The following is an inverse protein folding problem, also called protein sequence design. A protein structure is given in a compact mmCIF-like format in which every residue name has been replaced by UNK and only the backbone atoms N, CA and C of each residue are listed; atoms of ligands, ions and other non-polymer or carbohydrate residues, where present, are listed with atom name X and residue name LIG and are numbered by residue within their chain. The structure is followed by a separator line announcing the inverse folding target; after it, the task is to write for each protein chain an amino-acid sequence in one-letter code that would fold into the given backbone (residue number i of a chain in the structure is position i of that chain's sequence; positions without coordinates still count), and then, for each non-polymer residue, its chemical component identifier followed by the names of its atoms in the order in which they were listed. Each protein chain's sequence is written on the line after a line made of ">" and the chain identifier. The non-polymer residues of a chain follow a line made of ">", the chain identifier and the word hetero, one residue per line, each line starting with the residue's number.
data_IF_922679848988
#
_entry.id   IF_922679848988
#
_cell.length_a   1.000
_cell.length_b   1.000
_cell.length_c   1.000
_cell.angle_alpha   90.00
_cell.angle_beta   90.00
_cell.angle_gamma   90.00
#
_symmetry.space_group_name_H-M   'P 1'
#
loop_
_entity.id
_entity.type
_entity.pdbx_description
1 polymer ?
#
# COMPACT_ATOMS: atom_id res chain seq x y z
N UNK A 1 12.85 -9.00 -1.39
CA UNK A 1 12.70 -9.71 -0.02
C UNK A 1 11.23 -9.82 -0.11
N UNK A 2 10.59 -10.47 0.46
CA UNK A 2 8.83 -10.49 0.34
C UNK A 2 8.83 -9.71 1.64
N UNK A 3 8.05 -8.77 1.43
CA UNK A 3 7.27 -7.43 2.60
C UNK A 3 6.44 -7.87 3.16
N UNK A 4 6.26 -7.99 4.53
CA UNK A 4 5.01 -7.61 4.78
C UNK A 4 3.84 -6.94 4.58
N UNK A 5 2.69 -7.78 3.42
CA UNK A 5 1.76 -6.92 3.15
C UNK A 5 1.02 -5.93 4.28
N UNK A 6 0.57 -5.91 5.01
CA UNK A 6 -0.20 -5.25 5.75
C UNK A 6 0.91 -4.16 6.19
N UNK A 7 2.23 -3.81 6.22
CA UNK A 7 3.44 -2.94 6.38
C UNK A 7 3.15 -1.76 5.09
N UNK A 8 3.03 -2.69 4.05
CA UNK A 8 3.23 -2.23 2.56
C UNK A 8 1.94 -1.18 2.61
N UNK A 9 0.42 -2.20 2.88
CA UNK A 9 -0.56 -1.18 2.50
C UNK A 9 -0.90 0.07 3.58
N UNK A 10 -0.17 -0.06 4.96
CA UNK A 10 -0.10 1.18 5.38
C UNK A 10 0.63 2.16 5.19
N UNK A 11 1.60 1.73 4.80
CA UNK A 11 2.95 2.76 3.95
C UNK A 11 2.27 3.20 2.75
N UNK A 12 1.19 2.72 1.97
CA UNK A 12 0.58 3.13 0.57
C UNK A 12 -0.36 3.77 0.79
N UNK A 13 -1.40 3.62 2.24
CA UNK A 13 -2.27 4.66 2.87
C UNK A 13 -1.45 6.04 3.26
N UNK A 14 -0.38 6.06 3.93
CA UNK A 14 0.36 7.30 4.43
C UNK A 14 1.08 7.95 3.40
N UNK A 15 1.27 7.64 2.51
CA UNK A 15 1.83 8.18 0.90
C UNK A 15 0.29 8.97 0.03
N UNK A 16 -0.88 8.49 0.08
CA UNK A 16 -2.23 9.07 -0.12
C UNK A 16 -2.55 10.03 1.01
N UNK A 17 -2.52 9.80 1.70
CA UNK A 17 -2.50 10.75 2.70
C UNK A 17 -2.04 12.02 2.43
N UNK A 18 -0.99 11.64 2.58
CA UNK A 18 0.55 13.09 1.99
C UNK A 18 -0.10 13.78 0.79
N UNK A 19 -0.33 12.94 -0.22
CA UNK A 19 -0.92 13.42 -1.69
C UNK A 19 -2.17 14.41 -1.57
N UNK A 20 -2.85 13.58 -0.45
CA UNK A 20 -4.16 14.25 -0.44
C UNK A 20 -4.33 15.83 0.09
N UNK A 21 -2.82 16.17 1.29
CA UNK A 21 -2.29 17.26 2.16
C UNK A 21 -2.30 18.25 0.47
N UNK A 22 -1.30 17.79 -0.01
CA UNK A 22 -0.31 18.43 -1.12
C UNK A 22 -1.39 18.91 -1.99
N UNK A 23 -2.69 17.84 -2.48
CA UNK A 23 -4.06 18.63 -3.53
C UNK A 23 -4.50 19.64 -2.55
N UNK A 24 -4.54 19.92 -1.31
CA UNK A 24 -5.56 20.71 -0.54
C UNK A 24 -4.37 22.08 -0.93
N UNK A 25 -3.55 22.23 -0.69
CA UNK A 25 -2.50 23.25 -0.81
C UNK A 25 -2.00 23.55 -2.63
N UNK A 26 -2.71 22.80 -3.26
CA UNK A 26 -2.72 23.15 -4.69
C UNK A 26 -4.32 23.21 -5.27
N UNK A 27 -5.74 22.99 -4.42
CA UNK A 27 -6.88 23.57 -4.69
C UNK A 27 -6.81 25.03 -4.00
N UNK A 28 -6.21 24.93 -2.62
CA UNK A 28 -5.88 26.19 -2.39
C UNK A 28 -5.21 27.45 -2.81
N UNK A 29 -4.73 27.26 -3.67
CA UNK A 29 -3.47 28.00 -4.54
C UNK A 29 -2.57 28.60 -3.13
N UNK A 30 -2.31 27.86 -2.18
CA UNK A 30 -1.21 28.17 -1.53
C UNK A 30 0.06 28.84 -1.64
N UNK A 31 0.86 29.48 -1.19
CA UNK A 31 2.39 30.23 -1.52
C UNK A 31 3.22 28.73 -1.35
N UNK A 32 2.26 27.84 -0.31
CA UNK A 32 3.92 26.89 0.36
C UNK A 32 3.55 25.30 -0.62
N UNK A 33 2.17 25.24 -1.48
CA UNK A 33 2.27 24.29 -2.47
C UNK A 33 3.65 23.64 -3.04
N UNK A 34 4.25 24.19 -3.40
CA UNK A 34 6.01 23.92 -4.45
C UNK A 34 6.58 23.62 -3.37
N UNK A 35 6.57 23.80 -2.14
CA UNK A 35 7.89 23.37 -1.33
C UNK A 35 6.56 22.15 -0.88
N UNK A 36 5.62 22.32 -0.15
CA UNK A 36 5.45 20.20 -0.10
C UNK A 36 5.23 19.70 -1.14
N UNK A 37 4.47 19.88 -2.55
CA UNK A 37 5.17 18.88 -3.34
C UNK A 37 6.62 18.08 -3.50
N UNK A 38 7.50 19.05 -3.73
CA UNK A 38 8.63 18.69 -4.13
C UNK A 38 9.58 18.02 -2.72
N UNK A 39 8.60 18.33 -1.89
CA UNK A 39 9.44 17.43 -0.44
C UNK A 39 8.26 16.54 -0.80
N UNK A 40 7.24 16.41 -1.05
CA UNK A 40 6.39 14.99 -1.09
C UNK A 40 7.22 14.18 -2.59
N UNK A 41 7.58 14.65 -3.78
CA UNK A 41 8.10 13.85 -4.06
C UNK A 41 9.37 13.00 -4.29
N UNK A 42 10.12 13.94 -3.20
CA UNK A 42 11.51 13.31 -2.90
C UNK A 42 10.98 12.76 -1.89
N UNK A 43 10.42 12.10 -1.13
CA UNK A 43 10.23 11.45 -0.10
C UNK A 43 9.42 9.84 -1.09
N UNK A 44 8.54 10.38 -1.66
CA UNK A 44 8.03 9.32 -2.43
C UNK A 44 8.94 8.39 -3.86
N UNK A 45 10.18 9.01 -3.90
CA UNK A 45 11.03 8.72 -4.89
C UNK A 45 12.04 7.77 -3.64
N UNK A 46 12.47 8.52 -2.56
CA UNK A 46 13.35 7.43 -1.33
C UNK A 46 12.64 6.34 -0.86
N UNK A 47 11.21 6.76 -1.07
CA UNK A 47 10.39 4.71 -0.66
C UNK A 47 10.27 3.92 -1.78
N UNK A 48 10.50 4.32 -3.16
CA UNK A 48 10.10 4.11 -4.04
C UNK A 48 11.58 3.11 -4.58
N UNK A 49 12.58 3.41 -4.17
CA UNK A 49 14.40 3.30 -4.28
C UNK A 49 14.59 2.50 -3.45
N UNK A 50 13.93 2.47 -2.32
CA UNK A 50 14.33 1.95 -1.30
C UNK A 50 13.75 0.23 -1.24
N UNK A 51 12.22 0.24 -2.02
CA UNK A 51 11.69 -1.32 -2.19
C UNK A 51 12.27 -1.39 -3.48
N UNK A 52 13.21 -1.25 -4.35
CA UNK A 52 14.15 -1.54 -5.54
C UNK A 52 12.97 -1.54 -6.56
N UNK A 53 11.77 -0.64 -6.56
CA UNK A 53 10.51 -0.55 -7.75
C UNK A 53 11.06 0.55 -8.91
N UNK A 54 12.10 0.38 -9.67
CA UNK A 54 12.68 1.04 -10.78
C UNK A 54 11.42 1.81 -11.38
N UNK A 55 10.51 0.57 -11.83
CA UNK A 55 8.97 1.67 -12.89
C UNK A 55 8.21 2.93 -12.49
N UNK A 56 8.18 2.76 -10.99
CA UNK A 56 7.42 4.26 -10.61
C UNK A 56 8.59 5.00 -10.10
N UNK A 57 9.66 4.43 -9.44
CA UNK A 57 10.75 5.78 -9.52
C UNK A 57 11.01 6.06 -10.77
N UNK A 58 11.15 5.41 -11.73
CA UNK A 58 11.54 6.56 -13.55
C UNK A 58 10.16 7.47 -13.43
N UNK A 59 8.74 7.35 -12.75
CA UNK A 59 7.75 8.04 -13.24
C UNK A 59 7.63 9.02 -12.37
N UNK A 60 7.92 8.49 -11.02
CA UNK A 60 8.96 10.22 -10.05
C UNK A 60 9.86 11.07 -10.46
N UNK A 61 10.84 10.28 -10.95
CA UNK A 61 11.43 11.20 -11.97
C UNK A 61 11.18 12.24 -13.18
N UNK A 62 10.45 11.36 -14.11
CA UNK A 62 10.18 11.77 -15.03
C UNK A 62 9.04 13.29 -14.61
N UNK A 63 8.08 13.66 -13.26
CA UNK A 63 7.13 14.07 -13.00
C UNK A 63 8.47 15.24 -12.45
N UNK A 64 9.28 15.05 -11.66
CA UNK A 64 10.39 15.72 -10.98
C UNK A 64 11.02 16.35 -11.98
N UNK A 65 11.33 15.92 -12.81
CA UNK A 65 12.42 16.65 -14.37
C UNK A 65 11.22 17.88 -15.30
N UNK A 66 9.75 17.20 -15.03
CA UNK A 66 8.84 17.56 -16.26
C UNK A 66 8.98 19.08 -15.26
N UNK A 67 8.62 19.17 -13.88
CA UNK A 67 8.18 20.36 -13.05
C UNK A 67 9.49 21.55 -12.86
N UNK A 68 10.59 20.49 -13.13
CA UNK A 68 12.03 21.37 -12.57
C UNK A 68 12.54 22.21 -14.42
N UNK A 69 11.80 21.77 -15.52
CA UNK A 69 11.80 21.97 -16.91
C UNK A 69 11.00 23.02 -16.95
N UNK A 70 9.60 23.29 -16.13
CA UNK A 70 8.79 24.68 -16.66
C UNK A 70 9.05 25.06 -15.53
N UNK A 71 9.68 24.80 -14.33
CA UNK A 71 9.89 26.24 -13.39
C UNK A 71 11.93 26.98 -13.64
N UNK A 72 12.40 25.69 -14.50
CA UNK A 72 13.32 26.75 -15.66
C UNK A 72 12.96 27.49 -16.73
N UNK A 73 11.57 27.80 -16.98
CA UNK A 73 10.79 28.41 -18.09
C UNK A 73 11.32 27.51 -19.56
N UNK A 74 10.71 26.25 -19.29
CA UNK A 74 10.65 25.67 -20.89
C UNK A 74 9.59 24.70 -20.89
N UNK A 75 9.36 24.69 -22.14
CA UNK A 75 8.15 24.25 -22.29
C UNK A 75 8.08 22.62 -22.54
N UNK A 76 8.35 21.57 -21.51
CA UNK A 76 9.00 19.99 -21.58
C UNK A 76 8.50 19.43 -22.41
N UNK A 77 7.05 19.49 -23.40
CA UNK A 77 6.63 18.64 -24.37
C UNK A 77 7.21 19.46 -25.88
N UNK A 78 7.45 20.66 -25.72
CA UNK A 78 7.64 21.52 -27.08
C UNK A 78 9.92 21.69 -26.86
N UNK A 79 9.70 21.94 -26.11
CA UNK A 79 11.26 22.19 -25.44
C UNK A 79 11.77 23.56 -26.22
N UNK A 80 10.59 24.40 -25.85
CA UNK A 80 10.39 25.97 -26.37
C UNK A 80 10.27 26.88 -25.12
N UNK A 81 11.28 27.96 -25.03
CA UNK A 81 11.53 28.82 -24.01
C UNK A 81 9.73 29.66 -23.67
N UNK A 82 9.41 29.57 -22.51
CA UNK A 82 8.37 30.10 -21.96
C UNK A 82 7.95 31.53 -22.32
N UNK A 83 7.59 32.50 -22.80
CA UNK A 83 7.84 33.93 -22.77
C UNK A 83 6.59 34.49 -21.86
N UNK A 84 5.36 33.78 -21.82
CA UNK A 84 4.45 34.07 -20.73
C UNK A 84 3.87 32.78 -19.95
N UNK A 85 2.74 33.04 -19.30
CA UNK A 85 1.84 32.00 -18.40
C UNK A 85 3.04 30.89 -17.74
N UNK A 86 4.07 31.65 -17.55
CA UNK A 86 5.17 30.26 -16.78
C UNK A 86 4.24 29.56 -15.55
N UNK A 87 3.61 30.51 -14.73
CA UNK A 87 3.22 29.86 -12.97
C UNK A 87 1.88 29.30 -13.87
N UNK A 88 0.97 29.65 -14.77
CA UNK A 88 -0.16 28.44 -15.06
C UNK A 88 0.35 27.08 -15.73
N UNK A 89 1.30 26.99 -16.66
CA UNK A 89 2.26 26.00 -17.41
C UNK A 89 3.37 25.19 -15.66
N UNK A 90 3.15 25.64 -14.75
CA UNK A 90 4.00 25.13 -13.85
C UNK A 90 2.76 24.70 -13.02
N UNK A 91 1.09 25.25 -12.54
CA UNK A 91 0.32 24.61 -12.17
C UNK A 91 -0.19 23.58 -12.93
N UNK A 92 -0.39 23.42 -14.21
CA UNK A 92 -0.79 22.53 -14.97
C UNK A 92 -0.34 21.07 -15.29
N UNK A 93 1.06 21.35 -15.41
CA UNK A 93 2.24 19.75 -14.88
C UNK A 93 2.32 19.62 -13.60
N UNK A 94 1.67 20.36 -12.54
CA UNK A 94 2.07 19.77 -11.22
C UNK A 94 1.06 19.29 -11.09
N UNK A 95 -0.44 19.65 -11.18
CA UNK A 95 -1.47 18.93 -11.26
C UNK A 95 -1.44 17.59 -12.09
N UNK A 96 -1.45 17.42 -13.22
CA UNK A 96 -0.87 16.42 -14.06
C UNK A 96 0.14 15.54 -13.51
N UNK A 97 0.68 15.80 -12.78
CA UNK A 97 1.30 15.13 -11.90
C UNK A 97 0.99 14.72 -10.84
N UNK A 98 0.36 15.53 -9.60
CA UNK A 98 -0.88 14.94 -8.79
C UNK A 98 -1.54 13.68 -9.31
N UNK A 99 -2.04 14.16 -10.16
CA UNK A 99 -3.17 13.15 -10.84
C UNK A 99 -2.66 11.69 -11.36
N UNK A 100 -1.55 11.66 -11.91
CA UNK A 100 -1.04 10.49 -12.41
C UNK A 100 0.05 9.63 -11.01
N UNK A 101 0.68 10.41 -10.05
CA UNK A 101 0.81 9.57 -8.44
C UNK A 101 -0.23 9.09 -8.15
N UNK A 102 -1.40 9.72 -8.09
CA UNK A 102 -2.51 9.19 -7.61
C UNK A 102 -3.12 8.00 -8.15
N UNK A 103 -3.01 8.20 -9.06
CA UNK A 103 -3.37 6.85 -10.30
C UNK A 103 -2.79 5.61 -9.78
N UNK A 104 -1.54 5.75 -9.74
CA UNK A 104 -0.46 4.61 -9.60
C UNK A 104 -0.70 4.66 -8.00
N UNK A 105 -0.68 5.12 -7.08
CA UNK A 105 -0.59 4.99 -5.99
C UNK A 105 -1.89 4.17 -5.59
N UNK A 106 -2.98 3.98 -5.97
CA UNK A 106 -4.50 3.67 -5.98
C UNK A 106 -4.08 2.56 -6.43
N UNK A 107 -3.48 2.19 -7.25
CA UNK A 107 -3.53 1.01 -8.01
C UNK A 107 -2.68 -0.30 -7.39
N UNK A 108 -1.15 0.35 -6.96
CA UNK A 108 -0.54 -0.50 -6.49
C UNK A 108 -1.49 -0.55 -4.79
N UNK A 109 -2.11 0.31 -4.07
CA UNK A 109 -2.87 0.05 -3.09
C UNK A 109 -4.12 -0.93 -2.79
N UNK A 110 -4.72 -1.28 -3.74
CA UNK A 110 -5.93 -2.06 -4.78
C UNK A 110 -5.15 -3.05 -4.63
N UNK A 111 -3.93 -3.14 -5.21
CA UNK A 111 -3.02 -4.87 -5.23
C UNK A 111 -2.53 -5.04 -4.24
N UNK A 112 -2.29 -5.00 -3.28
CA UNK A 112 -1.87 -5.18 -1.88
C UNK A 112 -3.11 -5.27 -0.92
N UNK A 113 -4.08 -4.12 -1.18
CA UNK A 113 -5.35 -4.68 -0.52
C UNK A 113 -6.51 -5.89 -0.93
N UNK A 114 -6.17 -6.26 -2.06
CA UNK A 114 -6.77 -7.69 -2.72
C UNK A 114 -6.10 -8.81 -2.40
N UNK A 115 -4.83 -8.60 -1.94
CA UNK A 115 -3.94 -9.73 -1.49
C UNK A 115 -4.61 -10.01 0.20
N UNK A 116 -5.02 -9.19 0.86
CA UNK A 116 -5.25 -9.12 2.07
C UNK A 116 -6.83 -9.63 2.35
N UNK A 117 -7.95 -9.03 1.30
CA UNK A 117 -9.14 -9.61 1.08
C UNK A 117 -9.27 -11.11 0.35
N UNK A 118 -8.76 -11.15 -0.49
CA UNK A 118 -8.67 -12.88 -0.78
C UNK A 118 -8.01 -13.94 0.29
N UNK A 119 -7.03 -13.41 0.80
CA UNK A 119 -6.40 -14.29 2.12
C UNK A 119 -7.84 -14.46 3.36
N UNK A 120 -7.75 -12.96 3.36
CA UNK A 120 -9.48 -13.54 4.63
C UNK A 120 -10.17 -14.00 4.64
N UNK A 121 -10.75 -13.93 3.21
CA UNK A 121 -11.83 -14.62 2.74
C UNK A 121 -11.42 -16.38 2.72
N UNK A 122 -10.96 -16.60 2.60
CA UNK A 122 -10.02 -18.06 2.64
C UNK A 122 -9.74 -18.40 4.31
N UNK A 123 -8.98 -17.60 5.05
CA UNK A 123 -9.01 -17.89 6.45
C UNK A 123 -10.43 -18.00 6.88
N UNK A 124 -11.11 -16.72 6.73
CA UNK A 124 -12.66 -16.57 7.71
C UNK A 124 -13.71 -17.95 7.11
N UNK A 125 -13.67 -18.74 5.68
CA UNK A 125 -14.27 -19.76 5.43
C UNK A 125 -13.32 -20.86 6.45
N UNK A 126 -12.14 -21.09 6.60
CA UNK A 126 -11.50 -22.00 7.11
C UNK A 126 -11.92 -21.72 8.72
N UNK A 127 -11.63 -20.46 9.15
CA UNK A 127 -11.99 -20.51 11.12
C UNK A 127 -13.56 -20.90 11.33
N UNK A 128 -15.03 -20.45 10.35
CA UNK A 128 -15.81 -21.07 10.61
C UNK A 128 -16.16 -22.61 10.39
N UNK A 129 -15.15 -22.89 9.72
CA UNK A 129 -15.46 -24.60 9.08
C UNK A 129 -14.82 -25.01 10.55
N UNK A 130 -13.50 -24.77 11.13
CA UNK A 130 -13.15 -25.27 12.06
C UNK A 130 -13.95 -25.08 13.27
N UNK A 131 -14.80 -24.00 13.83
CA UNK A 131 -15.61 -24.02 14.74
C UNK A 131 -16.72 -24.85 14.21
N UNK A 132 -17.75 -24.90 13.18
CA UNK A 132 -18.39 -25.86 13.23
C UNK A 132 -17.75 -27.31 13.45
N UNK A 133 -16.86 -27.58 13.25
CA UNK A 133 -16.18 -29.16 13.33
C UNK A 133 -16.31 -29.45 15.04
N UNK A 134 -16.14 -28.16 15.87
CA UNK A 134 -15.80 -28.36 17.10
C UNK A 134 -14.49 -28.29 16.93
N UNK A 135 -13.56 -28.20 16.06
CA UNK A 135 -11.76 -27.78 16.03
C UNK A 135 -11.90 -26.88 17.10
N UNK A 136 -11.82 -25.47 16.89
CA UNK A 136 -12.49 -24.28 17.55
C UNK A 136 -13.62 -23.98 18.59
N UNK A 137 -14.03 -23.80 19.25
CA UNK A 137 -14.57 -23.00 20.53
C UNK A 137 -14.61 -21.44 20.74
N UNK A 138 -15.33 -20.61 21.79
CA UNK A 138 -14.80 -19.69 22.27
C UNK A 138 -14.57 -20.00 23.59
N UNK A 139 -13.54 -20.94 24.01
CA UNK A 139 -12.42 -20.92 25.06
C UNK A 139 -11.02 -20.70 24.41
N UNK A 140 -11.49 -21.73 22.91
CA UNK A 140 -10.00 -21.29 22.52
C UNK A 140 -10.01 -20.13 21.59
N UNK A 141 -11.06 -19.45 20.82
CA UNK A 141 -10.90 -18.44 20.01
C UNK A 141 -10.00 -16.78 21.06
N UNK A 142 -11.02 -17.05 22.72
CA UNK A 142 -10.46 -16.10 23.34
C UNK A 142 -8.92 -16.51 23.90
N UNK A 143 -8.34 -17.50 23.95
CA UNK A 143 -6.92 -18.10 24.55
C UNK A 143 -5.84 -17.59 23.29
N UNK A 144 -6.37 -17.23 21.42
CA UNK A 144 -5.86 -16.75 20.70
C UNK A 144 -5.36 -14.92 20.55
N UNK A 145 -5.43 -14.93 21.57
CA UNK A 145 -4.98 -13.24 22.36
C UNK A 145 -3.84 -12.64 22.14
N UNK A 146 -3.08 -13.68 21.28
CA UNK A 146 -1.75 -13.28 20.94
C UNK A 146 -1.17 -13.44 19.97
N UNK A 147 -0.34 -12.89 18.68
CA UNK A 147 0.36 -13.71 17.66
C UNK A 147 1.24 -14.87 17.56
N UNK A 148 1.88 -14.96 19.15
CA UNK A 148 2.64 -16.25 19.24
C UNK A 148 2.08 -17.33 19.80
N UNK A 149 0.44 -17.48 20.08
CA UNK A 149 -0.29 -18.18 20.65
C UNK A 149 -0.98 -19.20 19.28
N UNK A 150 -1.40 -17.73 18.37
CA UNK A 150 -2.03 -17.96 17.00
C UNK A 150 -0.96 -18.36 16.55
N UNK A 151 0.24 -18.38 16.21
CA UNK A 151 1.41 -19.49 15.81
C UNK A 151 1.86 -20.49 16.11
N UNK A 152 1.88 -20.73 17.01
CA UNK A 152 1.76 -21.95 18.10
C UNK A 152 0.51 -23.03 17.36
N UNK A 153 -0.59 -22.37 17.78
CA UNK A 153 -2.26 -23.15 17.38
C UNK A 153 -1.76 -23.32 15.92
N UNK A 154 -1.61 -22.31 14.71
CA UNK A 154 -1.58 -22.34 13.44
C UNK A 154 -0.37 -23.81 13.30
N UNK A 155 0.40 -23.73 13.34
CA UNK A 155 1.94 -24.49 12.89
C UNK A 155 1.22 -25.82 13.33
N UNK A 156 0.76 -26.14 14.67
CA UNK A 156 0.15 -27.38 14.93
C UNK A 156 -0.90 -27.74 13.73
N UNK A 157 -2.26 -27.08 13.65
CA UNK A 157 -3.04 -27.56 12.58
C UNK A 157 -2.43 -28.01 11.13
N UNK A 158 -1.42 -26.99 10.81
CA UNK A 158 -0.92 -27.37 9.95
C UNK A 158 -0.15 -28.91 9.51
N UNK A 159 0.61 -29.39 10.63
CA UNK A 159 1.26 -30.82 10.90
C UNK A 159 0.06 -31.24 11.10
N UNK A 160 -1.30 -31.39 11.37
CA UNK A 160 -2.13 -32.49 11.45
C UNK A 160 -3.06 -32.09 10.46
N UNK A 161 -3.80 -31.57 9.66
CA UNK A 161 -4.41 -31.07 8.84
C UNK A 161 -3.74 -31.00 7.21
N UNK A 162 -3.80 -31.86 6.33
CA UNK A 162 -3.47 -32.07 5.11
C UNK A 162 -4.03 -30.85 4.12
N UNK A 163 -5.47 -30.43 4.30
CA UNK A 163 -5.70 -29.55 3.60
C UNK A 163 -5.73 -28.29 4.77
N UNK A 164 -5.38 -28.13 5.56
CA UNK A 164 -4.46 -26.65 5.96
C UNK A 164 -3.28 -26.44 5.87
N UNK A 165 -2.63 -27.47 5.58
CA UNK A 165 -1.23 -27.81 4.82
C UNK A 165 -0.99 -26.88 3.72
N UNK A 166 -2.20 -27.57 3.15
CA UNK A 166 -2.34 -26.90 1.40
C UNK A 166 -2.89 -25.28 1.17
N UNK A 167 -3.95 -24.85 1.94
CA UNK A 167 -4.15 -23.25 2.59
C UNK A 167 -3.01 -22.42 3.00
N UNK A 168 -2.33 -22.91 3.87
CA UNK A 168 -1.30 -22.65 4.13
C UNK A 168 0.13 -22.34 3.08
N UNK A 169 0.43 -23.20 2.35
CA UNK A 169 1.21 -23.15 1.34
C UNK A 169 0.64 -21.92 0.11
N UNK A 170 -0.25 -22.35 0.00
CA UNK A 170 -1.34 -21.18 -1.18
C UNK A 170 -1.28 -19.74 -0.47
N UNK A 171 -1.09 -19.37 0.57
CA UNK A 171 -1.46 -18.32 1.36
C UNK A 171 0.35 -17.67 1.19
N UNK A 172 0.66 -18.65 1.31
CA UNK A 172 2.29 -18.24 1.21
C UNK A 172 3.01 -18.22 0.28
N UNK A 173 2.29 -18.45 -0.64
CA UNK A 173 2.73 -17.61 -2.03
C UNK A 173 3.11 -16.24 -2.35
N UNK A 174 1.72 -15.36 -1.64
CA UNK A 174 1.76 -14.03 -1.72
C UNK A 174 1.84 -13.26 -0.38
N UNK A 175 1.88 -13.90 0.83
CA UNK A 175 2.00 -13.67 2.09
C UNK A 175 3.20 -14.02 2.75
N UNK A 176 3.73 -13.27 3.78
CA UNK A 176 4.57 -13.75 4.86
C UNK A 176 3.28 -14.36 5.70
N UNK A 177 4.29 -15.24 6.79
CA UNK A 177 3.71 -15.97 8.18
C UNK A 177 2.94 -14.91 8.83
N UNK A 178 3.94 -13.99 9.30
CA UNK A 178 2.96 -12.78 9.98
C UNK A 178 1.86 -12.07 9.45
N UNK A 179 2.00 -12.33 8.06
CA UNK A 179 0.83 -11.54 7.45
C UNK A 179 -0.81 -12.27 7.79
N UNK A 180 -0.32 -13.95 7.58
CA UNK A 180 -1.19 -14.35 8.19
C UNK A 180 -1.86 -14.78 9.78
N UNK A 181 -0.95 -14.49 10.57
CA UNK A 181 -1.09 -14.87 11.84
C UNK A 181 -1.75 -13.03 12.16
N UNK A 182 -1.76 -12.07 12.00
CA UNK A 182 -2.59 -10.93 11.94
C UNK A 182 -4.13 -10.95 11.31
N UNK A 183 -4.20 -12.12 10.24
CA UNK A 183 -5.00 -12.05 9.41
C UNK A 183 -5.95 -13.10 10.15
N UNK A 184 -5.06 -14.20 10.93
CA UNK A 184 -6.14 -14.90 11.91
C UNK A 184 -6.49 -14.61 13.02
N UNK A 185 -5.51 -13.04 13.87
CA UNK A 185 -5.81 -12.15 14.73
C UNK A 185 -7.32 -11.67 14.69
N UNK A 186 -7.22 -10.80 13.74
CA UNK A 186 -8.77 -9.80 12.90
C UNK A 186 -9.17 -10.88 12.54
N UNK A 187 -9.54 -12.10 12.79
CA UNK A 187 -10.63 -12.93 12.01
C UNK A 187 -11.15 -13.06 13.37
N UNK A 188 -10.41 -13.67 14.11
CA UNK A 188 -10.85 -14.75 15.78
C UNK A 188 -11.89 -12.98 16.69
N UNK A 189 -11.11 -12.04 16.23
CA UNK A 189 -11.88 -10.72 17.03
C UNK A 189 -13.12 -10.41 16.41
N UNK A 190 -13.57 -10.82 15.45
CA UNK A 190 -14.59 -10.69 15.08
C UNK A 190 -15.59 -11.89 15.28
N UNK A 191 -15.08 -13.06 15.58
CA UNK A 191 -15.80 -14.12 15.93
C UNK A 191 -16.28 -13.99 17.48
N UNK A 192 -15.73 -13.70 18.19
CA UNK A 192 -15.92 -13.45 19.69
C UNK A 192 -16.42 -12.00 19.98
#
# INVERSE_FOLDING_TARGET
>A
MQELIHHSTQTLEFHLDKLNKVQEFYLSKSFDFDAHFEAFLHELLEYFKAKGNTTYESEVLKIMSTISTVKRGFNPVKMEKVSVGKRDLVSGFSFSGIENIHGFLIELFAKEQKKLDEAEELLSGLMISMYQNGILDDVKIKDLNSISKIETFWNQLISQNTTIAGINKKLRLTLLAEDIYLLIEKICAKIS
#
